data_IF_741164365742
#
_entry.id   IF_741164365742
#
_cell.length_a   1.000
_cell.length_b   1.000
_cell.length_c   1.000
_cell.angle_alpha   90.00
_cell.angle_beta   90.00
_cell.angle_gamma   90.00
#
_symmetry.space_group_name_H-M   'P 1'
#
loop_
_entity.id
_entity.type
_entity.pdbx_description
1 polymer ?
#
# COMPACT_ATOMS: atom_id res chain seq x y z
N UNK A 1 -3.36 26.48 5.49
CA UNK A 1 -3.89 26.37 5.50
C UNK A 1 -3.75 25.62 7.15
N UNK A 2 -4.82 24.74 7.98
CA UNK A 2 -4.91 23.98 9.66
C UNK A 2 -4.04 22.80 9.39
N UNK A 3 -3.56 22.62 10.08
CA UNK A 3 -2.86 21.15 10.38
C UNK A 3 -4.06 19.89 10.50
N UNK A 4 -3.58 19.03 9.66
CA UNK A 4 -5.08 18.15 10.33
C UNK A 4 -4.21 16.91 11.16
N UNK A 5 -3.27 16.88 11.65
CA UNK A 5 -2.69 15.94 12.80
C UNK A 5 -1.46 16.64 13.11
N UNK A 6 -0.91 15.91 14.55
CA UNK A 6 0.40 16.47 14.33
C UNK A 6 1.57 14.70 15.34
N UNK A 7 2.30 15.00 15.30
CA UNK A 7 3.11 13.89 15.77
C UNK A 7 3.24 13.86 17.12
N UNK A 8 3.17 12.36 18.01
CA UNK A 8 3.03 12.85 19.36
C UNK A 8 4.47 12.03 20.05
N UNK A 9 4.44 12.13 21.18
CA UNK A 9 5.50 11.66 22.12
C UNK A 9 5.56 10.07 22.43
N UNK A 10 4.59 9.07 21.71
CA UNK A 10 4.78 7.70 21.86
C UNK A 10 5.37 7.29 20.58
N UNK A 11 6.40 6.77 20.73
CA UNK A 11 7.39 6.86 19.89
C UNK A 11 7.59 4.53 19.68
N UNK A 12 7.13 4.44 18.69
CA UNK A 12 7.77 2.95 18.27
C UNK A 12 9.32 2.70 17.37
N UNK A 13 10.21 2.32 18.17
CA UNK A 13 11.02 2.12 17.53
C UNK A 13 11.63 0.65 16.96
N UNK A 14 12.12 0.49 16.23
CA UNK A 14 12.57 -0.97 15.15
C UNK A 14 13.85 -0.80 14.40
N UNK A 15 14.67 -1.97 14.58
CA UNK A 15 15.18 -2.31 13.73
C UNK A 15 15.12 -2.74 12.34
N UNK A 16 15.68 -2.04 11.30
CA UNK A 16 15.09 -1.92 9.94
C UNK A 16 16.08 -3.00 9.50
N UNK A 17 16.04 -4.18 8.89
CA UNK A 17 16.73 -5.22 8.32
C UNK A 17 17.64 -5.22 7.43
N UNK A 18 16.88 -4.37 6.27
CA UNK A 18 17.40 -3.94 5.17
C UNK A 18 18.69 -2.27 4.95
N UNK A 19 18.10 -1.60 6.38
CA UNK A 19 19.12 -0.91 6.48
C UNK A 19 19.79 -0.62 7.50
N UNK A 20 20.42 -1.90 8.01
CA UNK A 20 20.66 -2.05 9.54
C UNK A 20 20.94 -1.05 9.83
N UNK A 21 19.46 -0.20 10.18
CA UNK A 21 19.27 1.01 11.11
C UNK A 21 18.20 1.26 11.74
N UNK A 22 18.29 1.20 13.08
CA UNK A 22 17.28 1.73 14.20
C UNK A 22 16.47 3.06 13.09
N UNK A 23 15.48 2.61 13.61
CA UNK A 23 14.34 3.54 12.75
C UNK A 23 12.99 3.99 14.17
N UNK A 24 12.61 5.19 14.18
CA UNK A 24 11.26 5.88 14.91
C UNK A 24 10.42 6.62 14.07
N UNK A 25 9.07 5.79 14.59
CA UNK A 25 8.02 6.62 14.24
C UNK A 25 7.23 7.11 15.53
N UNK A 26 6.28 7.97 14.84
CA UNK A 26 5.64 8.47 15.79
C UNK A 26 3.98 8.78 16.03
N UNK A 27 3.20 8.26 16.57
CA UNK A 27 1.84 7.96 17.11
C UNK A 27 1.44 9.23 16.15
N UNK A 28 0.67 9.21 15.31
CA UNK A 28 -0.33 10.79 15.14
C UNK A 28 -1.66 10.87 15.50
N UNK A 29 -1.68 11.51 16.01
CA UNK A 29 -2.82 12.17 16.64
C UNK A 29 -3.54 13.67 15.86
N UNK A 30 -5.03 12.88 15.57
CA UNK A 30 -5.80 14.48 14.73
C UNK A 30 -5.91 15.69 15.37
N UNK A 31 -5.40 16.50 15.25
CA UNK A 31 -5.68 18.34 15.19
C UNK A 31 -7.73 18.36 15.20
N UNK A 32 -8.34 18.25 13.91
CA UNK A 32 -9.35 18.72 13.79
C UNK A 32 -10.11 17.44 13.28
N UNK A 33 -11.46 17.42 12.97
CA UNK A 33 -12.57 16.20 12.29
C UNK A 33 -12.15 16.83 11.07
N UNK A 34 -12.64 15.38 10.38
CA UNK A 34 -12.50 15.58 9.14
C UNK A 34 -12.99 13.45 8.73
N UNK A 35 -13.73 13.55 7.74
CA UNK A 35 -14.31 11.72 7.68
C UNK A 35 -15.53 11.87 8.61
N UNK A 36 -14.79 10.71 9.56
CA UNK A 36 -14.96 9.49 10.93
C UNK A 36 -13.94 10.06 11.68
N UNK A 37 -13.43 10.68 11.72
CA UNK A 37 -11.98 11.17 12.49
C UNK A 37 -12.38 12.31 13.60
N UNK A 38 -12.31 12.33 14.72
CA UNK A 38 -12.54 13.05 15.67
C UNK A 38 -11.00 13.91 15.97
N UNK A 39 -11.31 14.94 16.60
CA UNK A 39 -10.42 15.76 16.74
C UNK A 39 -9.77 14.77 18.41
N UNK A 40 -8.00 14.54 18.70
CA UNK A 40 -8.23 13.59 19.56
C UNK A 40 -7.59 12.67 19.29
N UNK A 41 -8.19 11.71 18.16
CA UNK A 41 -8.18 10.22 17.87
C UNK A 41 -6.84 10.20 17.37
N UNK A 42 -6.14 9.15 18.06
CA UNK A 42 -5.08 8.56 17.84
C UNK A 42 -5.06 7.50 16.34
N UNK A 43 -4.14 7.79 15.45
CA UNK A 43 -3.89 7.00 14.13
C UNK A 43 -2.74 6.31 14.09
N UNK A 44 -2.03 5.91 13.14
CA UNK A 44 -1.04 4.71 13.27
C UNK A 44 0.18 5.35 13.59
N UNK A 45 1.70 5.07 12.82
CA UNK A 45 2.60 5.56 13.32
C UNK A 45 3.21 6.02 11.80
N UNK A 46 4.03 7.11 11.68
CA UNK A 46 5.15 7.85 11.09
C UNK A 46 6.45 8.34 11.21
N UNK A 47 7.47 8.50 10.51
CA UNK A 47 8.27 9.05 11.00
C UNK A 47 8.59 10.20 10.70
N UNK A 48 7.88 11.07 9.78
CA UNK A 48 8.31 12.58 9.66
C UNK A 48 6.89 12.39 8.95
N UNK A 49 6.72 14.00 9.49
CA UNK A 49 5.45 14.91 8.95
C UNK A 49 5.02 14.78 7.20
N UNK A 50 6.01 14.75 6.88
CA UNK A 50 6.31 14.49 4.92
C UNK A 50 5.49 13.49 4.85
N UNK A 51 5.45 12.20 5.48
CA UNK A 51 4.90 10.77 5.48
C UNK A 51 3.86 10.89 5.06
N UNK A 52 2.56 11.92 5.56
CA UNK A 52 1.31 11.68 5.96
C UNK A 52 0.74 13.41 5.48
N UNK A 53 -0.03 13.24 4.16
CA UNK A 53 -0.47 14.86 3.54
C UNK A 53 -1.38 15.53 4.98
N UNK A 54 -1.01 16.50 4.97
CA UNK A 54 -2.02 17.33 6.05
C UNK A 54 -3.92 17.57 5.11
N UNK A 55 -3.58 17.46 3.61
CA UNK A 55 -4.49 17.52 2.88
C UNK A 55 -5.39 16.45 2.20
N UNK A 56 -6.35 16.24 2.11
CA UNK A 56 -7.19 15.37 1.72
C UNK A 56 -8.16 14.30 3.06
N UNK A 57 -8.24 13.36 2.69
CA UNK A 57 -9.58 12.40 3.86
C UNK A 57 -8.29 11.64 4.15
N UNK A 58 -6.81 11.51 3.32
CA UNK A 58 -5.92 10.20 3.88
C UNK A 58 -5.32 9.94 5.25
N UNK A 59 -5.57 8.93 5.94
CA UNK A 59 -4.76 8.57 7.59
C UNK A 59 -4.27 7.13 7.33
N UNK A 60 -3.37 7.16 8.58
CA UNK A 60 -2.85 5.77 9.00
C UNK A 60 -3.35 5.75 10.36
N UNK A 61 -3.97 4.09 10.28
CA UNK A 61 -5.22 3.99 11.40
C UNK A 61 -4.10 2.80 11.87
N UNK A 62 -4.78 2.31 13.13
CA UNK A 62 -4.35 1.22 13.76
C UNK A 62 -2.90 0.87 14.37
N UNK A 63 -1.96 -0.21 13.74
CA UNK A 63 -0.69 -0.24 14.09
C UNK A 63 0.20 0.09 12.68
N UNK A 64 -0.31 0.43 11.71
CA UNK A 64 0.48 0.54 10.44
C UNK A 64 1.19 1.62 10.89
N UNK A 65 2.46 1.67 9.60
CA UNK A 65 3.39 2.17 9.73
C UNK A 65 3.91 2.90 8.11
N UNK A 66 4.10 4.27 8.70
CA UNK A 66 4.59 4.94 7.00
C UNK A 66 6.10 5.67 7.36
N UNK A 67 7.18 4.96 6.25
CA UNK A 67 8.86 5.63 6.78
C UNK A 67 9.69 5.68 6.13
N UNK A 68 10.53 5.77 6.12
CA UNK A 68 11.38 6.30 4.65
C UNK A 68 10.89 7.65 3.63
N UNK A 69 10.97 7.79 2.43
CA UNK A 69 10.45 8.74 1.89
C UNK A 69 8.95 8.04 1.11
N UNK A 70 8.52 7.35 1.83
CA UNK A 70 7.24 7.12 1.67
C UNK A 70 6.17 8.25 1.71
N UNK A 71 4.95 8.09 1.01
CA UNK A 71 4.12 9.40 0.86
C UNK A 71 2.45 9.19 1.13
N UNK A 72 1.88 9.38 2.15
CA UNK A 72 0.20 9.27 1.77
C UNK A 72 -1.16 10.39 1.89
N UNK A 73 -1.35 10.27 0.43
CA UNK A 73 -1.62 11.72 0.33
C UNK A 73 -2.99 11.26 -0.26
N UNK A 74 -4.09 12.64 -0.75
CA UNK A 74 -5.58 12.25 -1.12
C UNK A 74 -6.52 11.61 -0.09
N UNK A 75 -7.27 10.64 -0.39
CA UNK A 75 -8.34 9.90 0.50
C UNK A 75 -7.69 8.66 1.39
N UNK A 76 -6.45 8.21 0.35
CA UNK A 76 -5.68 6.98 1.05
C UNK A 76 -6.26 6.67 2.70
N UNK A 77 -6.14 5.43 2.77
CA UNK A 77 -6.47 4.43 3.75
C UNK A 77 -5.37 3.68 4.01
N UNK A 78 -4.31 3.58 5.16
CA UNK A 78 -3.67 2.47 5.52
C UNK A 78 -3.85 2.07 6.87
N UNK A 79 -3.99 0.73 6.91
CA UNK A 79 -4.53 0.60 8.35
C UNK A 79 -4.11 -1.20 8.75
N UNK A 80 -4.24 -1.11 9.97
CA UNK A 80 -4.17 -2.65 10.61
C UNK A 80 -2.52 -2.89 11.01
N UNK A 81 -1.34 -3.79 10.14
CA UNK A 81 -0.36 -3.77 10.46
C UNK A 81 0.47 -3.35 9.17
N UNK A 82 -0.46 -2.91 8.33
CA UNK A 82 0.22 -2.94 6.60
C UNK A 82 1.34 -1.95 7.33
N UNK A 83 3.10 -2.36 6.00
CA UNK A 83 3.83 -1.28 6.31
C UNK A 83 4.20 -0.44 4.56
N UNK A 84 4.17 0.57 4.85
CA UNK A 84 4.75 1.60 3.49
C UNK A 84 6.32 1.73 3.47
N UNK A 85 7.00 1.88 2.87
CA UNK A 85 8.31 2.44 3.15
C UNK A 85 8.88 2.83 1.74
N UNK A 86 10.33 2.83 1.44
CA UNK A 86 10.71 3.35 0.37
C UNK A 86 10.69 5.04 -0.26
N UNK A 87 10.13 4.65 -1.13
CA UNK A 87 9.66 6.13 -2.24
C UNK A 87 7.77 5.81 -2.58
N UNK A 88 7.42 4.59 -1.52
CA UNK A 88 6.07 4.31 -2.37
C UNK A 88 4.96 5.55 -2.24
N UNK A 89 4.16 5.81 -3.06
CA UNK A 89 3.18 6.51 -2.96
C UNK A 89 1.80 5.84 -2.98
N UNK A 90 0.86 6.27 -1.91
CA UNK A 90 0.04 5.54 -1.63
C UNK A 90 -1.31 6.73 -1.62
N UNK A 91 -2.57 6.88 -2.99
CA UNK A 91 -3.15 8.34 -3.27
C UNK A 91 -4.32 7.88 -3.69
N UNK A 92 -4.69 8.75 -3.89
CA UNK A 92 -6.61 8.75 -4.49
C UNK A 92 -7.47 7.78 -3.35
N UNK A 93 -8.35 6.97 -3.93
CA UNK A 93 -8.96 6.16 -3.09
C UNK A 93 -8.51 4.74 -2.14
N UNK A 94 -7.16 4.44 -2.66
CA UNK A 94 -6.44 3.44 -2.34
C UNK A 94 -6.72 2.79 -1.08
N UNK A 95 -6.65 1.60 -0.48
CA UNK A 95 -6.74 0.68 0.61
C UNK A 95 -5.36 0.20 0.95
N UNK A 96 -4.82 -0.01 1.79
CA UNK A 96 -3.58 -0.94 2.12
C UNK A 96 -3.82 -0.85 3.73
N UNK A 97 -3.81 -2.73 3.63
CA UNK A 97 -4.27 -3.26 5.85
C UNK A 97 -3.81 -4.83 5.44
N UNK A 98 -3.95 -5.33 6.43
CA UNK A 98 -3.52 -6.52 6.74
C UNK A 98 -1.94 -6.62 7.27
N UNK A 99 -1.16 -7.17 6.93
CA UNK A 99 0.25 -7.52 7.02
C UNK A 99 0.96 -6.83 5.87
N UNK A 100 0.24 -5.76 4.96
CA UNK A 100 0.73 -5.30 3.54
C UNK A 100 2.13 -5.27 3.47
N UNK A 101 2.61 -5.03 2.62
CA UNK A 101 4.08 -3.98 2.32
C UNK A 101 4.13 -3.92 0.78
N UNK A 102 4.40 -2.71 0.96
CA UNK A 102 4.26 -1.67 0.16
C UNK A 102 5.62 -0.91 0.49
N UNK A 103 6.72 -1.00 -0.89
CA UNK A 103 8.34 -0.25 -0.91
C UNK A 103 8.62 -0.37 -2.07
N UNK A 104 10.08 0.16 -2.24
CA UNK A 104 10.36 0.90 -3.21
C UNK A 104 9.76 1.54 -3.92
N UNK A 105 9.51 2.17 -5.41
CA UNK A 105 9.07 2.67 -6.09
C UNK A 105 7.76 2.94 -6.62
N UNK A 106 6.72 1.48 -5.46
CA UNK A 106 5.71 1.51 -5.74
C UNK A 106 4.67 2.63 -5.70
N UNK A 107 3.68 2.26 -6.46
CA UNK A 107 1.95 3.14 -7.04
C UNK A 107 1.25 2.61 -6.36
N UNK A 108 0.43 3.46 -5.64
CA UNK A 108 -0.67 2.59 -5.04
C UNK A 108 -1.58 3.59 -5.11
N UNK A 109 -3.31 3.32 -5.92
CA UNK A 109 -3.92 4.85 -6.33
C UNK A 109 -5.31 3.83 -7.00
N UNK A 110 -6.41 5.17 -7.97
CA UNK A 110 -7.47 4.71 -8.03
C UNK A 110 -7.94 4.31 -7.21
N UNK A 111 -8.99 2.90 -6.73
CA UNK A 111 -9.30 2.26 -5.75
C UNK A 111 -9.07 0.58 -5.06
N UNK A 112 -7.78 0.61 -5.70
CA UNK A 112 -6.34 -0.55 -5.26
C UNK A 112 -6.89 -0.74 -3.85
N UNK A 113 -6.73 -2.00 -3.89
CA UNK A 113 -7.13 -2.63 -2.77
C UNK A 113 -5.74 -3.23 -2.63
N UNK A 114 -4.65 -3.47 -1.34
CA UNK A 114 -3.29 -4.22 -1.08
C UNK A 114 -4.14 -4.73 0.73
N UNK A 115 -3.66 -6.18 0.59
CA UNK A 115 -4.21 -6.46 1.91
C UNK A 115 -3.41 -8.29 2.36
N UNK A 116 -3.94 -8.58 3.45
CA UNK A 116 -3.33 -9.99 3.83
C UNK A 116 -1.80 -9.78 3.94
N UNK A 117 -1.23 -10.65 3.41
CA UNK A 117 0.78 -10.68 3.29
C UNK A 117 1.07 -10.34 2.19
N UNK A 118 0.25 -9.34 1.16
CA UNK A 118 0.95 -9.60 -0.03
C UNK A 118 1.96 -7.80 -0.03
N UNK A 119 2.49 -8.30 -0.89
CA UNK A 119 4.03 -7.83 -1.12
C UNK A 119 4.16 -6.84 -2.61
N UNK A 120 4.52 -5.65 -2.23
CA UNK A 120 4.34 -4.72 -3.51
C UNK A 120 5.18 -3.89 -3.85
N UNK A 121 6.00 -3.76 -4.61
CA UNK A 121 7.09 -3.21 -5.28
C UNK A 121 7.02 -2.59 -5.74
N UNK A 122 5.92 -2.58 -7.03
CA UNK A 122 5.94 -1.96 -8.38
C UNK A 122 4.17 -1.49 -8.16
N UNK A 123 3.55 -0.98 -9.53
CA UNK A 123 2.20 -0.11 -9.35
C UNK A 123 1.05 -0.88 -9.58
N UNK A 124 0.16 -0.45 -8.92
CA UNK A 124 -1.12 -1.21 -8.65
C UNK A 124 -2.29 -0.15 -8.80
N UNK A 125 -3.72 0.02 -9.24
CA UNK A 125 -4.37 0.79 -9.78
C UNK A 125 -5.53 0.50 -10.41
N UNK A 126 -6.86 1.17 -10.69
CA UNK A 126 -7.52 0.85 -11.25
C UNK A 126 -8.72 0.30 -10.03
N UNK A 127 -9.30 -0.48 -10.12
CA UNK A 127 -10.45 -1.59 -9.02
C UNK A 127 -9.40 -2.51 -8.57
N UNK A 128 -8.31 -2.71 -8.75
CA UNK A 128 -7.66 -4.07 -8.63
C UNK A 128 -7.08 -4.54 -7.06
N UNK A 129 -7.33 -5.41 -6.67
CA UNK A 129 -7.27 -6.18 -5.72
C UNK A 129 -5.98 -7.33 -5.30
N UNK A 130 -4.71 -6.74 -4.42
CA UNK A 130 -3.67 -8.05 -4.59
C UNK A 130 -3.97 -8.16 -2.88
N UNK A 131 -3.79 -9.57 -2.65
CA UNK A 131 -3.93 -10.25 -1.06
C UNK A 131 -3.11 -11.72 -1.06
N UNK A 132 -3.78 -12.52 0.02
CA UNK A 132 -2.96 -13.48 0.27
C UNK A 132 -1.14 -13.06 0.48
N UNK A 133 -0.44 -14.25 -0.14
CA UNK A 133 0.71 -13.92 0.02
C UNK A 133 1.58 -13.74 -1.59
N UNK A 134 0.45 -12.55 -2.11
CA UNK A 134 1.07 -12.04 -3.49
C UNK A 134 2.08 -11.51 -3.46
N UNK A 135 2.66 -11.47 -4.55
CA UNK A 135 4.30 -10.41 -4.55
C UNK A 135 4.03 -10.40 -5.86
N UNK A 136 4.04 -8.62 -6.38
CA UNK A 136 4.35 -7.77 -7.71
C UNK A 136 6.01 -7.24 -6.94
N UNK A 137 6.63 -7.34 -8.36
CA UNK A 137 8.01 -6.80 -8.58
C UNK A 137 7.82 -5.27 -9.08
N UNK A 138 8.91 -4.63 -8.87
CA UNK A 138 8.97 -3.23 -8.59
C UNK A 138 8.72 -2.10 -10.62
N UNK A 139 8.79 -3.66 -11.34
CA UNK A 139 8.68 -2.57 -12.87
C UNK A 139 7.08 -3.27 -13.06
N UNK A 140 6.36 -3.81 -12.17
CA UNK A 140 5.13 -4.29 -12.67
C UNK A 140 3.82 -3.23 -12.43
N UNK A 141 3.01 -3.57 -13.41
CA UNK A 141 2.17 -2.82 -13.61
C UNK A 141 0.38 -3.29 -13.76
N UNK A 142 -0.85 -3.12 -12.76
CA UNK A 142 -1.77 -3.94 -12.33
C UNK A 142 -2.85 -3.18 -12.18
N UNK A 143 -3.43 -3.35 -13.09
CA UNK A 143 -4.86 -2.02 -13.38
C UNK A 143 -6.26 -3.17 -13.83
N UNK A 144 -7.24 -1.88 -13.54
CA UNK A 144 -8.57 -2.45 -14.34
C UNK A 144 -9.15 -3.25 -12.89
N UNK A 145 -9.93 -4.27 -13.29
CA UNK A 145 -11.04 -4.99 -12.38
C UNK A 145 -10.12 -5.90 -11.97
N UNK A 146 -8.77 -6.66 -11.58
CA UNK A 146 -8.19 -7.53 -11.26
C UNK A 146 -8.31 -8.20 -9.79
N UNK A 147 -8.64 -9.85 -9.62
CA UNK A 147 -7.46 -10.11 -8.21
C UNK A 147 -6.34 -10.88 -8.59
N UNK A 148 -5.41 -10.29 -7.47
CA UNK A 148 -4.32 -11.78 -7.58
C UNK A 148 -4.70 -12.02 -6.05
N UNK A 149 -4.43 -13.10 -5.56
CA UNK A 149 -4.23 -13.66 -4.57
C UNK A 149 -3.19 -14.92 -4.46
N UNK A 150 -3.21 -15.91 -2.75
CA UNK A 150 -2.39 -16.92 -2.61
C UNK A 150 -1.10 -16.35 -3.19
N UNK A 151 -0.28 -17.59 -3.10
CA UNK A 151 1.28 -17.37 -3.75
C UNK A 151 1.56 -16.70 -5.24
N UNK A 152 1.17 -15.86 -5.90
CA UNK A 152 1.10 -15.30 -7.26
C UNK A 152 2.43 -14.51 -6.62
N UNK A 153 3.50 -14.70 -7.94
CA UNK A 153 4.49 -14.00 -8.36
C UNK A 153 4.28 -13.63 -9.46
N UNK A 154 4.77 -12.31 -9.65
CA UNK A 154 4.73 -11.65 -10.78
C UNK A 154 5.57 -10.84 -10.67
N UNK A 155 6.55 -10.97 -11.77
CA UNK A 155 8.58 -10.03 -12.08
C UNK A 155 8.39 -9.82 -13.37
N UNK A 156 9.59 -8.66 -12.77
CA UNK A 156 10.11 -7.77 -14.42
C UNK A 156 8.64 -6.83 -14.74
N UNK A 157 8.90 -6.43 -16.15
CA UNK A 157 8.11 -5.30 -16.34
C UNK A 157 6.94 -5.97 -17.68
N UNK A 158 5.61 -6.73 -16.21
CA UNK A 158 4.71 -7.00 -16.69
C UNK A 158 3.69 -6.09 -16.70
N UNK A 159 3.11 -5.84 -17.78
CA UNK A 159 1.63 -5.25 -17.39
C UNK A 159 0.81 -6.49 -17.31
N UNK A 160 -0.35 -6.08 -16.51
CA UNK A 160 -1.62 -7.08 -16.49
C UNK A 160 -2.76 -5.86 -16.00
N UNK A 161 -3.39 -5.70 -17.24
CA UNK A 161 -5.01 -5.19 -17.22
C UNK A 161 -6.19 -6.22 -17.59
N UNK A 162 -7.14 -5.31 -16.98
CA UNK A 162 -8.89 -5.65 -17.24
C UNK A 162 -9.34 -6.37 -16.64
N UNK A 163 -10.54 -7.40 -16.77
CA UNK A 163 -10.97 -7.85 -15.59
C UNK A 163 -10.67 -9.63 -15.25
N UNK A 164 -9.56 -9.82 -14.43
CA UNK A 164 -8.62 -11.06 -14.24
C UNK A 164 -8.63 -11.30 -12.96
N UNK A 165 -8.91 -12.70 -12.81
CA UNK A 165 -8.37 -13.63 -11.33
C UNK A 165 -7.34 -14.51 -11.66
N UNK A 166 -6.30 -14.03 -11.03
CA UNK A 166 -5.08 -14.76 -10.62
C UNK A 166 -4.71 -15.57 -9.43
N UNK A 167 -4.56 -16.56 -8.77
CA UNK A 167 -4.50 -17.22 -7.87
C UNK A 167 -3.76 -18.91 -7.70
N UNK A 168 -3.64 -18.90 -6.81
CA UNK A 168 -2.50 -19.92 -6.86
C UNK A 168 -1.02 -19.86 -6.52
N UNK A 169 -0.14 -20.70 -6.50
CA UNK A 169 1.29 -21.12 -6.78
C UNK A 169 1.96 -20.51 -8.49
N UNK A 170 0.86 -19.42 -8.88
CA UNK A 170 1.88 -19.19 -9.82
C UNK A 170 2.87 -17.90 -10.25
N UNK A 171 3.72 -18.11 -11.26
CA UNK A 171 4.81 -17.54 -11.40
C UNK A 171 4.00 -16.79 -12.85
N UNK A 172 4.07 -15.38 -13.01
CA UNK A 172 4.35 -14.53 -14.48
C UNK A 172 5.09 -13.91 -14.29
N UNK A 173 6.03 -14.12 -15.43
CA UNK A 173 7.59 -14.33 -15.45
C UNK A 173 7.55 -13.30 -16.93
N UNK A 174 8.05 -12.89 -17.49
CA UNK A 174 8.65 -11.98 -18.62
C UNK A 174 7.63 -10.69 -19.16
N UNK A 175 8.43 -9.95 -19.88
CA UNK A 175 7.93 -8.82 -20.96
C UNK A 175 6.57 -9.09 -21.91
N UNK A 176 5.09 -8.98 -20.60
CA UNK A 176 4.29 -9.37 -21.88
C UNK A 176 2.72 -8.71 -21.26
N UNK A 177 1.82 -8.33 -22.16
CA UNK A 177 1.06 -7.49 -22.30
C UNK A 177 -0.11 -8.39 -21.73
N UNK A 178 -0.73 -8.41 -20.93
CA UNK A 178 -1.46 -9.54 -20.27
C UNK A 178 -3.15 -8.44 -20.29
N UNK A 179 -4.14 -8.33 -21.38
CA UNK A 179 -5.08 -7.96 -21.79
C UNK A 179 -6.77 -8.40 -21.81
N UNK A 180 -7.32 -8.83 -20.82
CA UNK A 180 -8.84 -9.63 -21.06
C UNK A 180 -9.71 -8.64 -20.42
N UNK A 181 -10.74 -9.11 -21.62
CA UNK A 181 -11.84 -8.00 -21.59
C UNK A 181 -13.40 -9.29 -20.98
N UNK A 182 -12.84 -10.50 -20.75
CA UNK A 182 -13.64 -11.09 -19.64
C UNK A 182 -13.03 -11.32 -18.94
N UNK A 183 -13.52 -12.62 -18.15
CA UNK A 183 -12.97 -13.18 -16.54
C UNK A 183 -12.17 -14.36 -17.02
N UNK A 184 -10.85 -14.05 -17.54
CA UNK A 184 -10.02 -15.39 -17.84
C UNK A 184 -9.36 -15.60 -16.25
N UNK A 185 -9.03 -16.96 -16.53
CA UNK A 185 -8.34 -17.48 -14.77
C UNK A 185 -7.59 -17.61 -15.41
N UNK A 186 -6.32 -17.74 -14.82
CA UNK A 186 -4.59 -18.43 -14.88
C UNK A 186 -4.73 -18.73 -13.65
N UNK A 187 -4.63 -20.19 -14.03
CA UNK A 187 -3.87 -20.99 -12.93
C UNK A 187 -3.05 -22.02 -13.74
N UNK A 188 -1.55 -21.92 -13.79
CA UNK A 188 -0.57 -22.63 -14.06
C UNK A 188 -0.18 -23.36 -13.19
N UNK A 189 0.19 -24.97 -13.29
CA UNK A 189 0.83 -25.87 -12.08
C UNK A 189 1.51 -25.44 -11.27
#
# INVERSE_FOLDING_TARGET
MQKKYELTDEIKEFHDARTDKSKKLYRIRALRDFRNIKKGYLGGYIQKEDNLSHEGDCWVWHKAMVYGDAKIFGNAQVFERAKITGRARVYENAKVCGEAYVEYDAQIYGNAQIYGEARVLGHVYGNARVYGDAYISDKAHISGNMKILDGVYIFDNVNISGNLEIRGRNSIIYESDYSASNISYISRF
#
